data_IF_087835544405
#
_entry.id   IF_087835544405
#
_cell.length_a   1.000
_cell.length_b   1.000
_cell.length_c   1.000
_cell.angle_alpha   90.00
_cell.angle_beta   90.00
_cell.angle_gamma   90.00
#
_symmetry.space_group_name_H-M   'P 1'
#
loop_
_entity.id
_entity.type
_entity.pdbx_description
1 polymer ?
#
# COMPACT_ATOMS: atom_id res chain seq x y z
N UNK A 1 15.99 47.14 -37.76
CA UNK A 1 16.21 45.41 -37.23
C UNK A 1 15.28 45.39 -36.30
N UNK A 2 14.47 44.17 -35.98
CA UNK A 2 13.66 43.96 -35.23
C UNK A 2 14.23 42.82 -33.82
N UNK A 3 12.88 42.80 -32.66
CA UNK A 3 13.65 41.87 -31.98
C UNK A 3 13.55 40.68 -32.13
N UNK A 4 13.01 40.15 -33.15
CA UNK A 4 13.04 38.93 -33.46
C UNK A 4 14.29 38.58 -34.22
N UNK A 5 14.91 39.69 -35.55
CA UNK A 5 15.48 39.51 -35.94
C UNK A 5 17.08 38.97 -34.75
N UNK A 6 17.37 40.54 -33.61
CA UNK A 6 18.09 40.35 -32.60
C UNK A 6 18.01 38.55 -31.67
N UNK A 7 16.89 38.54 -31.55
CA UNK A 7 16.75 36.88 -31.09
C UNK A 7 17.56 36.20 -32.11
N UNK A 8 17.20 35.64 -33.46
CA UNK A 8 17.34 34.70 -34.06
C UNK A 8 18.96 35.03 -34.31
N UNK A 9 19.77 36.06 -34.70
CA UNK A 9 21.15 36.47 -34.92
C UNK A 9 22.16 35.95 -33.32
N UNK A 10 21.35 36.51 -32.25
CA UNK A 10 21.87 35.64 -31.34
C UNK A 10 22.15 34.29 -30.91
N UNK A 11 20.93 33.85 -31.16
CA UNK A 11 20.74 32.20 -31.07
C UNK A 11 21.34 31.71 -32.11
N UNK A 12 21.65 32.00 -33.14
CA UNK A 12 22.33 31.17 -34.25
C UNK A 12 24.20 31.52 -33.83
N UNK A 13 24.73 32.59 -33.04
CA UNK A 13 26.04 32.73 -32.58
C UNK A 13 26.15 32.21 -31.21
N UNK A 14 25.44 31.87 -30.61
CA UNK A 14 25.44 31.51 -29.06
C UNK A 14 25.11 29.66 -28.98
N UNK A 15 24.16 29.47 -29.28
CA UNK A 15 23.53 27.97 -29.28
C UNK A 15 23.30 27.15 -31.10
N UNK A 16 23.44 28.00 -31.75
CA UNK A 16 22.54 27.38 -33.03
C UNK A 16 21.55 27.49 -33.94
N UNK A 17 21.11 28.36 -34.74
CA UNK A 17 19.80 28.24 -35.61
C UNK A 17 19.82 27.35 -36.48
N UNK A 18 18.38 26.52 -35.67
CA UNK A 18 17.73 25.47 -36.60
C UNK A 18 17.26 26.42 -38.16
N UNK A 19 17.75 26.12 -38.81
CA UNK A 19 17.64 26.80 -40.58
C UNK A 19 16.44 24.82 -41.22
N UNK A 20 16.72 23.68 -41.01
CA UNK A 20 16.31 22.84 -41.27
C UNK A 20 16.35 21.36 -41.02
N UNK A 21 15.85 20.15 -41.72
CA UNK A 21 16.27 18.97 -41.88
C UNK A 21 16.58 18.90 -42.82
N UNK A 22 17.43 17.65 -42.75
CA UNK A 22 17.81 16.94 -43.49
C UNK A 22 17.70 15.34 -43.05
N UNK A 23 16.69 14.41 -44.22
CA UNK A 23 16.61 13.26 -43.37
C UNK A 23 17.25 12.29 -44.73
N UNK A 24 17.91 11.53 -43.95
CA UNK A 24 19.07 10.36 -44.08
C UNK A 24 18.80 9.10 -44.09
N UNK A 25 18.27 8.24 -44.57
CA UNK A 25 17.58 6.48 -44.32
C UNK A 25 17.00 6.21 -43.47
N UNK A 26 15.90 7.33 -43.05
CA UNK A 26 14.50 7.45 -41.97
C UNK A 26 15.17 8.53 -41.01
N UNK A 27 16.53 8.79 -41.00
CA UNK A 27 16.65 9.39 -39.53
C UNK A 27 16.20 11.03 -40.14
N UNK A 28 16.24 11.50 -39.24
CA UNK A 28 16.06 13.43 -39.29
C UNK A 28 17.21 13.92 -38.90
N UNK A 29 17.90 14.84 -39.75
CA UNK A 29 19.39 15.19 -38.71
C UNK A 29 18.77 17.12 -39.26
N UNK A 30 19.03 17.72 -37.91
CA UNK A 30 18.57 18.92 -37.87
C UNK A 30 20.09 19.94 -37.95
N UNK A 31 19.51 20.85 -39.26
CA UNK A 31 21.01 21.69 -39.62
C UNK A 31 20.58 22.80 -39.02
N UNK A 32 22.02 22.82 -37.69
CA UNK A 32 22.11 24.56 -37.31
C UNK A 32 23.30 24.99 -38.33
N UNK A 33 22.71 26.52 -38.32
CA UNK A 33 23.78 27.62 -38.36
C UNK A 33 24.60 28.08 -37.01
N UNK A 34 26.28 27.39 -37.26
CA UNK A 34 26.56 28.45 -35.94
C UNK A 34 28.14 29.48 -36.26
N UNK A 35 27.96 29.79 -35.27
CA UNK A 35 29.37 30.84 -35.40
C UNK A 35 30.33 29.96 -35.64
N UNK A 36 31.72 30.42 -36.44
CA UNK A 36 32.98 29.96 -37.10
C UNK A 36 33.59 29.94 -36.12
N UNK A 37 34.55 28.79 -35.82
CA UNK A 37 35.50 28.49 -34.56
C UNK A 37 36.43 29.49 -34.02
N UNK A 38 36.48 30.70 -35.40
CA UNK A 38 37.45 32.27 -34.65
C UNK A 38 37.12 32.56 -33.66
N UNK A 39 35.84 32.50 -33.69
CA UNK A 39 35.61 33.40 -31.70
C UNK A 39 35.25 32.71 -31.03
N UNK A 40 35.82 32.56 -29.92
CA UNK A 40 36.12 31.41 -28.44
C UNK A 40 34.19 32.85 -27.54
N UNK A 41 33.45 31.59 -27.33
CA UNK A 41 33.00 32.44 -26.96
C UNK A 41 33.03 32.29 -24.92
N UNK A 42 33.22 33.50 -24.40
CA UNK A 42 32.91 33.15 -23.00
C UNK A 42 32.01 34.46 -22.66
N UNK A 43 31.57 34.15 -21.05
CA UNK A 43 30.58 34.83 -20.40
C UNK A 43 31.34 36.68 -20.39
N UNK A 44 32.37 36.86 -20.98
CA UNK A 44 32.81 38.59 -20.78
C UNK A 44 33.22 39.10 -22.13
N UNK A 45 32.71 38.06 -23.26
CA UNK A 45 32.81 38.39 -24.53
C UNK A 45 31.84 38.35 -25.13
N UNK A 46 30.52 38.03 -24.37
CA UNK A 46 29.34 37.74 -25.01
C UNK A 46 28.99 39.48 -25.42
N UNK A 47 29.41 40.47 -25.17
CA UNK A 47 29.14 41.74 -25.06
C UNK A 47 29.68 42.49 -26.38
N UNK A 48 30.80 41.48 -27.22
CA UNK A 48 31.59 41.95 -28.36
C UNK A 48 31.54 41.14 -29.63
N UNK A 49 30.33 40.39 -29.37
CA UNK A 49 29.88 39.45 -30.32
C UNK A 49 29.53 40.23 -31.63
N UNK A 50 30.04 40.26 -32.97
CA UNK A 50 29.60 40.78 -34.15
C UNK A 50 28.30 40.10 -34.33
N UNK A 51 27.30 41.10 -34.65
CA UNK A 51 25.74 41.10 -35.18
C UNK A 51 25.74 41.35 -36.55
N UNK A 52 25.25 40.90 -37.76
CA UNK A 52 25.02 41.40 -39.27
C UNK A 52 24.10 41.82 -38.94
N UNK A 53 23.95 43.45 -39.45
CA UNK A 53 22.50 44.17 -39.32
C UNK A 53 22.62 44.70 -40.69
N UNK A 54 21.31 45.11 -41.08
CA UNK A 54 21.06 45.72 -42.49
C UNK A 54 20.51 46.86 -42.29
N UNK A 55 21.23 48.03 -42.98
CA UNK A 55 20.91 49.36 -42.61
C UNK A 55 19.47 49.78 -43.87
N UNK A 56 18.84 50.79 -43.76
CA UNK A 56 17.73 51.34 -43.97
C UNK A 56 18.18 51.32 -45.67
N UNK A 57 19.42 51.49 -45.94
CA UNK A 57 20.30 51.58 -47.18
C UNK A 57 20.23 50.26 -47.70
N UNK A 58 19.75 49.25 -47.35
CA UNK A 58 20.15 47.61 -48.18
C UNK A 58 22.13 47.43 -47.80
N UNK A 59 22.77 47.65 -47.02
CA UNK A 59 23.72 47.81 -46.56
C UNK A 59 23.78 46.88 -45.72
N UNK A 60 24.39 45.96 -45.78
CA UNK A 60 25.14 45.03 -44.56
C UNK A 60 26.78 45.30 -43.27
N UNK A 61 26.07 45.92 -42.13
CA UNK A 61 26.92 46.54 -41.26
C UNK A 61 27.27 45.25 -40.12
N UNK A 62 28.70 45.20 -39.30
CA UNK A 62 28.44 44.35 -38.39
C UNK A 62 29.15 45.82 -37.44
N UNK A 63 27.80 44.98 -36.41
CA UNK A 63 27.88 46.10 -34.87
C UNK A 63 27.71 44.72 -33.94
N UNK A 64 28.74 45.44 -32.51
CA UNK A 64 29.02 44.75 -31.77
C UNK A 64 27.85 44.54 -30.44
N UNK A 65 27.03 43.23 -30.24
CA UNK A 65 26.28 43.45 -29.54
C UNK A 65 25.87 44.61 -28.31
N UNK A 66 26.93 44.57 -27.47
CA UNK A 66 26.80 45.43 -26.58
C UNK A 66 25.95 47.57 -27.44
N UNK A 67 26.63 47.40 -28.35
CA UNK A 67 25.52 48.03 -29.35
C UNK A 67 24.38 48.64 -29.19
N UNK A 68 23.24 47.50 -28.83
CA UNK A 68 22.22 47.12 -29.49
C UNK A 68 21.48 46.19 -27.81
N UNK A 69 22.22 45.66 -27.12
CA UNK A 69 21.65 45.45 -26.04
C UNK A 69 22.85 45.02 -24.93
N UNK A 70 22.06 45.36 -23.80
CA UNK A 70 23.03 45.73 -22.22
C UNK A 70 23.28 43.73 -21.52
N UNK A 71 24.01 43.57 -21.97
CA UNK A 71 24.04 42.05 -21.37
C UNK A 71 24.63 42.07 -20.02
N UNK A 72 23.86 41.43 -18.75
CA UNK A 72 24.28 41.49 -17.27
C UNK A 72 24.04 39.68 -17.52
N UNK A 73 24.92 39.36 -16.41
CA UNK A 73 25.10 38.23 -15.38
C UNK A 73 23.77 38.27 -14.68
N UNK A 74 22.61 37.32 -14.34
CA UNK A 74 21.84 36.98 -13.57
C UNK A 74 21.08 35.67 -13.36
N UNK A 75 20.64 35.45 -11.87
CA UNK A 75 20.71 34.22 -12.07
C UNK A 75 19.20 33.92 -12.20
N UNK A 76 19.24 33.36 -12.86
CA UNK A 76 18.41 32.31 -13.85
C UNK A 76 17.29 30.91 -13.17
N UNK A 77 16.53 30.78 -12.90
CA UNK A 77 16.10 28.86 -12.72
C UNK A 77 16.48 28.12 -13.88
N UNK A 78 17.59 27.33 -14.06
CA UNK A 78 17.32 26.52 -15.20
C UNK A 78 16.38 25.68 -14.93
N UNK A 79 15.42 25.21 -14.21
CA UNK A 79 13.74 24.61 -14.25
C UNK A 79 13.58 25.15 -13.42
N UNK A 80 11.86 24.89 -13.86
CA UNK A 80 11.15 25.58 -12.96
C UNK A 80 10.13 24.21 -12.94
N UNK A 81 9.69 22.92 -11.41
CA UNK A 81 8.92 22.27 -11.50
C UNK A 81 7.80 23.09 -11.03
N UNK A 82 7.02 22.42 -11.29
CA UNK A 82 5.42 22.98 -10.84
C UNK A 82 4.40 21.18 -10.20
N UNK A 83 4.12 21.52 -9.55
CA UNK A 83 2.63 20.19 -8.75
C UNK A 83 1.56 21.31 -8.93
N UNK A 84 0.71 20.72 -9.49
CA UNK A 84 -1.03 21.42 -9.53
C UNK A 84 -1.09 22.32 -10.30
N UNK A 85 0.36 23.06 -11.14
CA UNK A 85 0.35 24.04 -11.45
C UNK A 85 1.15 25.39 -11.19
N UNK A 86 1.45 24.95 -9.69
CA UNK A 86 1.87 25.69 -8.70
C UNK A 86 3.57 25.47 -8.80
N UNK A 87 4.03 26.34 -8.79
CA UNK A 87 6.00 26.51 -8.49
C UNK A 87 6.27 25.89 -7.06
N UNK A 88 6.78 25.01 -7.68
CA UNK A 88 7.12 23.63 -6.39
C UNK A 88 8.69 23.60 -6.13
N UNK A 89 9.46 23.41 -5.21
CA UNK A 89 10.68 23.12 -4.63
C UNK A 89 10.42 21.60 -3.86
N UNK A 90 10.72 20.25 -4.87
CA UNK A 90 10.97 18.98 -4.47
C UNK A 90 11.87 18.73 -3.08
N UNK A 91 11.78 18.71 -1.81
CA UNK A 91 12.42 18.06 -1.44
C UNK A 91 12.39 16.78 -1.18
N UNK A 92 13.28 15.89 -1.24
CA UNK A 92 13.59 14.35 -1.37
C UNK A 92 14.35 14.37 0.24
N UNK A 93 13.57 13.72 0.98
CA UNK A 93 14.24 12.73 2.17
C UNK A 93 14.32 11.22 2.04
N UNK A 94 15.49 10.94 2.68
CA UNK A 94 15.39 9.44 2.46
C UNK A 94 15.68 9.08 3.62
N UNK A 95 14.35 7.85 4.50
CA UNK A 95 14.57 8.15 5.79
C UNK A 95 15.44 6.61 6.17
N UNK A 96 16.37 6.51 7.30
CA UNK A 96 16.86 5.36 7.47
C UNK A 96 15.89 3.93 7.85
N UNK A 97 16.70 2.91 7.47
CA UNK A 97 15.32 1.56 7.05
C UNK A 97 15.28 1.22 8.67
N UNK A 98 16.06 1.76 10.05
CA UNK A 98 15.64 1.04 11.55
C UNK A 98 14.06 2.06 11.70
N UNK A 99 13.92 3.08 10.85
CA UNK A 99 13.05 3.69 11.10
C UNK A 99 11.55 3.45 10.57
N UNK A 100 10.57 3.44 11.08
CA UNK A 100 9.49 3.79 10.79
C UNK A 100 9.14 4.78 10.35
N UNK A 101 8.80 4.62 8.79
CA UNK A 101 8.05 5.86 7.68
C UNK A 101 7.07 6.86 8.44
N UNK A 102 6.11 5.96 8.79
CA UNK A 102 5.20 6.84 10.23
C UNK A 102 5.63 7.88 10.87
N UNK A 103 6.31 7.39 11.78
CA UNK A 103 7.14 8.08 12.49
C UNK A 103 8.00 9.25 12.23
N UNK A 104 8.94 9.30 11.35
CA UNK A 104 9.78 10.00 10.31
C UNK A 104 8.63 10.96 9.76
N UNK A 105 7.38 10.71 9.35
CA UNK A 105 6.21 11.53 8.58
C UNK A 105 5.85 12.64 9.47
N UNK A 106 5.31 11.53 10.57
CA UNK A 106 4.93 12.45 11.90
C UNK A 106 6.16 13.72 12.44
N UNK A 107 7.37 13.36 12.49
CA UNK A 107 7.81 14.27 13.05
C UNK A 107 7.94 15.83 12.08
N UNK A 108 7.96 14.89 11.09
CA UNK A 108 8.32 16.22 9.98
C UNK A 108 7.05 17.05 9.99
N UNK A 109 5.79 16.61 10.37
CA UNK A 109 4.77 17.39 10.04
C UNK A 109 4.42 18.01 11.42
N UNK A 110 4.97 17.18 12.61
CA UNK A 110 5.24 17.89 13.90
C UNK A 110 5.94 19.41 13.69
N UNK A 111 7.20 19.11 12.60
CA UNK A 111 8.17 20.59 12.69
C UNK A 111 7.45 21.74 12.07
N UNK A 112 6.44 21.21 10.56
CA UNK A 112 6.09 22.63 10.27
C UNK A 112 5.50 23.60 10.87
N UNK A 113 4.38 23.23 11.31
CA UNK A 113 3.83 24.86 12.37
C UNK A 113 4.64 25.12 12.74
N UNK A 114 6.08 24.69 13.65
CA UNK A 114 6.95 25.16 14.66
C UNK A 114 7.86 26.09 13.33
N UNK A 115 8.43 26.02 12.38
CA UNK A 115 8.70 25.94 11.50
C UNK A 115 8.14 27.34 10.74
N UNK A 116 7.02 27.33 10.24
CA UNK A 116 5.61 28.31 10.25
C UNK A 116 5.84 29.57 11.18
N UNK A 117 5.58 28.99 12.52
CA UNK A 117 5.59 30.33 13.40
C UNK A 117 7.37 30.85 13.84
N UNK A 118 8.09 30.63 13.45
CA UNK A 118 9.46 31.13 13.35
C UNK A 118 9.92 31.34 12.10
N UNK A 119 9.14 31.92 11.35
CA UNK A 119 9.12 32.78 10.15
C UNK A 119 9.86 32.32 9.14
N UNK A 120 10.45 30.82 9.22
CA UNK A 120 11.12 30.03 8.02
C UNK A 120 10.48 29.76 6.38
N UNK A 121 9.23 29.54 6.95
CA UNK A 121 7.92 29.42 5.83
C UNK A 121 7.04 30.51 5.12
N UNK A 122 7.27 31.29 4.25
CA UNK A 122 6.33 32.35 3.96
C UNK A 122 4.79 31.84 3.98
N UNK A 123 4.15 32.89 4.65
CA UNK A 123 2.36 32.44 4.73
C UNK A 123 1.55 31.96 3.34
N UNK A 124 2.28 32.58 2.02
CA UNK A 124 1.70 31.87 1.35
C UNK A 124 2.49 30.61 0.30
N UNK A 125 3.27 29.77 1.36
CA UNK A 125 3.84 28.93 0.90
C UNK A 125 3.07 27.21 1.47
N UNK A 126 2.49 26.34 0.49
CA UNK A 126 1.79 25.26 1.17
C UNK A 126 2.95 24.50 0.93
N UNK A 127 3.05 23.33 1.91
CA UNK A 127 3.88 22.40 2.29
C UNK A 127 2.79 21.22 2.37
N UNK A 128 3.31 20.46 1.18
CA UNK A 128 2.97 19.07 0.90
C UNK A 128 3.45 17.55 0.95
N UNK A 129 3.13 17.10 1.97
CA UNK A 129 4.10 16.14 2.26
C UNK A 129 3.45 14.49 1.13
N UNK A 130 4.60 14.14 0.49
CA UNK A 130 4.32 13.04 -0.87
C UNK A 130 5.26 11.94 -0.93
N UNK A 131 4.25 11.01 -1.84
CA UNK A 131 5.07 9.98 -2.12
C UNK A 131 4.65 8.26 -2.03
N UNK A 132 5.52 7.63 -1.56
CA UNK A 132 5.16 6.27 -1.04
C UNK A 132 4.49 6.13 0.19
N UNK A 133 5.24 7.24 1.05
CA UNK A 133 4.23 7.93 2.67
C UNK A 133 2.68 8.17 2.10
N UNK A 134 2.24 8.89 1.37
CA UNK A 134 1.41 9.23 1.35
C UNK A 134 0.74 8.07 0.89
N UNK A 135 0.71 6.62 0.09
CA UNK A 135 0.22 5.55 -0.57
C UNK A 135 -0.17 4.61 0.70
N UNK A 136 1.09 4.75 1.42
CA UNK A 136 1.21 3.85 2.76
C UNK A 136 0.05 4.86 3.95
N UNK A 137 -0.15 5.69 3.54
CA UNK A 137 -1.17 6.73 4.54
C UNK A 137 -2.35 5.97 4.43
N UNK A 138 -2.83 6.48 2.80
CA UNK A 138 -3.94 6.22 2.34
C UNK A 138 -4.05 4.69 2.67
N UNK A 139 -3.53 3.87 2.29
CA UNK A 139 -3.79 2.06 2.26
C UNK A 139 -4.23 2.02 3.63
N UNK A 140 -3.44 2.27 4.48
CA UNK A 140 -3.84 2.45 5.72
C UNK A 140 -5.16 2.70 6.22
N UNK A 141 -5.55 4.06 5.84
CA UNK A 141 -7.04 4.71 6.28
C UNK A 141 -7.95 3.91 5.50
N UNK A 142 -7.38 3.66 4.26
CA UNK A 142 -8.62 2.75 3.36
C UNK A 142 -9.11 1.36 4.58
N UNK A 143 -8.07 0.93 4.69
CA UNK A 143 -8.29 -0.38 5.23
C UNK A 143 -8.35 -0.96 7.23
N UNK A 144 -7.96 0.06 7.86
CA UNK A 144 -7.82 0.02 9.16
C UNK A 144 -8.94 1.49 10.26
N UNK A 145 -9.17 2.47 8.79
CA UNK A 145 -9.75 3.53 9.48
C UNK A 145 -8.15 4.93 10.14
N UNK A 146 -8.77 5.76 10.50
CA UNK A 146 -8.13 6.39 11.44
C UNK A 146 -8.16 5.88 13.16
N UNK A 147 -6.51 6.31 13.25
CA UNK A 147 -6.76 5.46 15.13
C UNK A 147 -6.56 7.19 15.56
N UNK A 148 -7.72 7.15 16.18
CA UNK A 148 -8.02 8.35 17.70
C UNK A 148 -7.70 8.46 18.77
N UNK A 149 -7.49 9.17 19.67
CA UNK A 149 -6.65 9.06 20.88
C UNK A 149 -8.32 8.60 21.53
N UNK A 150 -9.38 9.19 21.13
CA UNK A 150 -10.78 8.52 21.72
C UNK A 150 -11.10 7.23 20.81
N UNK A 151 -11.70 5.73 21.48
CA UNK A 151 -11.94 4.74 21.42
C UNK A 151 -12.68 5.15 20.43
N UNK A 152 -14.54 5.82 20.40
CA UNK A 152 -14.89 6.10 20.18
C UNK A 152 -15.19 5.90 18.98
N UNK A 153 -14.35 7.50 18.43
CA UNK A 153 -13.93 8.15 17.21
C UNK A 153 -13.15 6.94 16.27
N UNK A 154 -11.98 6.29 16.95
CA UNK A 154 -11.40 4.93 16.01
C UNK A 154 -12.39 3.94 15.90
N UNK A 155 -13.71 3.27 16.61
CA UNK A 155 -14.59 2.71 16.57
C UNK A 155 -15.72 3.19 15.20
N UNK A 156 -15.73 4.26 15.14
CA UNK A 156 -16.65 4.89 14.27
C UNK A 156 -15.72 5.00 12.50
N UNK A 157 -14.29 5.11 12.55
CA UNK A 157 -13.11 5.14 11.66
C UNK A 157 -13.34 3.58 11.08
N UNK A 158 -12.97 2.63 11.83
CA UNK A 158 -13.16 1.47 11.81
C UNK A 158 -14.40 0.59 10.60
N UNK A 159 -15.39 1.18 11.58
CA UNK A 159 -16.91 0.22 10.81
C UNK A 159 -16.65 1.36 9.05
N UNK A 160 -16.52 2.47 9.07
CA UNK A 160 -15.92 2.83 7.79
C UNK A 160 -15.05 2.87 7.07
N UNK A 161 -14.49 1.74 7.19
CA UNK A 161 -13.23 1.14 6.66
C UNK A 161 -13.57 0.07 5.70
N UNK A 162 -13.05 0.40 4.79
CA UNK A 162 -12.62 -1.37 3.58
C UNK A 162 -12.72 -2.89 4.61
N UNK A 163 -11.94 -2.30 5.10
CA UNK A 163 -11.58 -3.50 5.91
C UNK A 163 -12.78 -4.26 6.50
N UNK A 164 -13.45 -3.03 7.51
CA UNK A 164 -14.77 -3.75 8.25
C UNK A 164 -15.79 -3.97 7.15
N UNK A 165 -15.96 -3.31 5.72
CA UNK A 165 -16.62 -3.76 4.28
C UNK A 165 -16.44 -5.16 4.06
N UNK A 166 -15.19 -5.12 4.01
CA UNK A 166 -14.85 -6.77 4.15
C UNK A 166 -14.91 -7.71 4.09
N UNK A 167 -15.01 -7.62 5.93
CA UNK A 167 -15.32 -8.42 6.84
C UNK A 167 -16.95 -8.44 7.00
N UNK A 168 -18.11 -7.49 6.44
CA UNK A 168 -19.36 -7.14 6.43
C UNK A 168 -19.62 -8.35 5.56
N UNK A 169 -19.28 -8.24 4.51
CA UNK A 169 -19.31 -8.58 2.87
C UNK A 169 -19.53 -10.50 3.40
N UNK A 170 -17.58 -10.64 4.12
CA UNK A 170 -17.47 -12.07 4.29
C UNK A 170 -18.80 -12.67 4.84
N UNK A 171 -19.17 -12.16 6.87
CA UNK A 171 -19.78 -12.21 7.25
C UNK A 171 -21.20 -12.60 6.80
N UNK A 172 -22.04 -11.93 5.76
CA UNK A 172 -23.05 -11.79 5.11
C UNK A 172 -23.29 -13.43 4.31
N UNK A 173 -21.74 -13.02 3.38
CA UNK A 173 -21.77 -14.53 2.74
C UNK A 173 -22.08 -15.63 3.16
N UNK A 174 -21.21 -15.61 4.37
CA UNK A 174 -21.53 -16.98 5.63
C UNK A 174 -22.28 -17.08 6.20
N UNK A 175 -23.46 -16.09 6.32
CA UNK A 175 -24.92 -16.26 6.94
C UNK A 175 -25.36 -16.71 5.71
N UNK A 176 -25.86 -16.16 4.32
CA UNK A 176 -26.38 -16.87 3.57
C UNK A 176 -25.61 -18.69 3.59
N UNK A 177 -24.35 -18.84 3.61
CA UNK A 177 -24.30 -19.90 3.38
C UNK A 177 -24.45 -21.01 4.51
N UNK A 178 -24.68 -20.51 5.28
CA UNK A 178 -24.94 -21.52 6.78
C UNK A 178 -26.60 -21.34 7.29
N UNK A 179 -27.09 -20.50 6.48
CA UNK A 179 -28.67 -20.35 6.52
C UNK A 179 -28.77 -19.54 7.99
N UNK A 180 -27.23 -18.82 9.23
CA UNK A 180 -27.73 -18.37 10.40
C UNK A 180 -26.64 -17.38 10.38
N UNK A 181 -27.53 -16.40 11.57
CA UNK A 181 -26.94 -15.03 12.22
C UNK A 181 -25.33 -15.60 13.10
N UNK A 182 -25.56 -16.49 13.48
CA UNK A 182 -24.81 -17.25 14.88
C UNK A 182 -23.70 -18.16 14.19
N UNK A 183 -23.76 -19.00 13.21
CA UNK A 183 -22.60 -19.47 13.07
C UNK A 183 -21.37 -19.02 12.44
N UNK A 184 -21.76 -17.95 11.57
CA UNK A 184 -20.80 -17.23 11.00
C UNK A 184 -19.77 -16.55 12.25
N UNK A 185 -20.71 -15.90 13.17
CA UNK A 185 -20.47 -15.16 14.45
C UNK A 185 -18.84 -15.94 14.94
N UNK A 186 -19.36 -17.09 15.40
CA UNK A 186 -18.04 -18.04 15.82
C UNK A 186 -16.66 -18.06 15.01
N UNK A 187 -17.05 -18.85 13.63
CA UNK A 187 -16.27 -18.38 12.71
C UNK A 187 -15.09 -17.04 12.55
N UNK A 188 -15.50 -15.74 12.97
CA UNK A 188 -15.36 -14.49 12.91
C UNK A 188 -14.44 -14.74 14.20
N UNK A 189 -14.98 -15.16 15.17
CA UNK A 189 -13.92 -15.10 16.01
C UNK A 189 -12.53 -15.78 16.06
N UNK A 190 -12.11 -16.52 14.82
CA UNK A 190 -10.78 -16.50 14.69
C UNK A 190 -9.99 -15.47 14.17
N UNK A 191 -10.85 -14.50 13.86
CA UNK A 191 -9.77 -13.46 12.38
C UNK A 191 -8.89 -12.47 13.64
N UNK A 192 -9.23 -11.93 14.36
CA UNK A 192 -8.86 -10.93 15.60
C UNK A 192 -7.82 -12.27 16.27
N UNK A 193 -7.61 -13.52 16.67
CA UNK A 193 -6.22 -14.16 16.96
C UNK A 193 -5.56 -14.05 15.94
N UNK A 194 -5.95 -14.42 14.99
CA UNK A 194 -5.05 -14.40 13.39
C UNK A 194 -3.90 -12.91 13.87
N UNK A 195 -4.97 -12.22 13.58
CA UNK A 195 -4.19 -10.78 13.57
C UNK A 195 -3.06 -10.56 15.05
N UNK A 196 -3.59 -10.99 15.72
CA UNK A 196 -2.74 -11.10 17.41
C UNK A 196 -1.68 -12.22 16.41
N UNK A 197 -1.31 -13.53 16.01
CA UNK A 197 -0.13 -14.19 15.36
C UNK A 197 0.24 -13.08 14.51
N UNK A 198 -0.04 -12.75 13.37
CA UNK A 198 0.24 -11.84 12.54
C UNK A 198 1.45 -10.80 12.93
N UNK A 199 0.77 -10.00 13.83
CA UNK A 199 1.85 -8.69 14.73
C UNK A 199 3.12 -9.55 15.31
N UNK A 200 2.48 -10.77 16.28
CA UNK A 200 3.88 -11.75 16.80
C UNK A 200 4.87 -11.95 15.91
N UNK A 201 4.50 -12.64 14.68
CA UNK A 201 5.19 -13.29 13.26
C UNK A 201 6.08 -12.02 12.68
N UNK A 202 5.69 -10.73 12.68
CA UNK A 202 6.18 -9.33 12.67
C UNK A 202 7.02 -8.97 13.22
N UNK A 203 6.79 -8.84 14.79
CA UNK A 203 7.76 -8.25 15.55
C UNK A 203 8.56 -9.38 16.02
N UNK A 204 8.75 -10.88 15.52
CA UNK A 204 10.16 -12.24 15.70
C UNK A 204 10.42 -11.78 14.57
N UNK A 205 10.51 -11.62 13.35
CA UNK A 205 11.15 -11.73 11.75
C UNK A 205 11.93 -10.09 11.99
N UNK A 206 10.94 -9.00 12.65
CA UNK A 206 11.89 -7.87 13.01
C UNK A 206 12.97 -7.83 14.01
N UNK A 207 13.15 -8.74 15.31
CA UNK A 207 14.27 -9.08 16.06
C UNK A 207 14.84 -9.86 14.85
N UNK A 208 14.86 -10.42 14.04
CA UNK A 208 16.05 -11.54 13.49
C UNK A 208 16.69 -10.58 11.79
N UNK A 209 16.11 -9.74 11.55
CA UNK A 209 15.98 -8.96 11.01
C UNK A 209 15.39 -7.50 10.63
N UNK A 210 16.39 -6.23 11.39
CA UNK A 210 15.86 -5.15 11.99
C UNK A 210 15.25 -4.06 10.47
N UNK A 211 14.74 -4.45 9.71
CA UNK A 211 14.30 -3.63 8.41
C UNK A 211 13.11 -4.37 7.59
N UNK A 212 12.40 -4.65 8.92
CA UNK A 212 10.91 -5.10 8.13
C UNK A 212 10.02 -4.47 9.18
N UNK A 213 9.49 -3.28 8.36
CA UNK A 213 8.18 -2.33 9.12
C UNK A 213 7.23 -2.75 8.39
N UNK A 214 6.25 -1.88 9.28
CA UNK A 214 4.77 -2.04 8.68
C UNK A 214 4.49 -1.87 7.85
N UNK A 215 4.76 -2.02 6.34
CA UNK A 215 4.32 -1.29 4.78
C UNK A 215 2.85 -2.00 4.69
N UNK A 216 3.11 -1.23 3.29
CA UNK A 216 1.70 -1.63 2.16
C UNK A 216 1.18 -3.31 1.85
N UNK A 217 2.95 -3.47 1.27
CA UNK A 217 2.62 -5.01 1.76
C UNK A 217 2.12 -5.97 2.39
N UNK A 218 3.07 -5.30 3.66
CA UNK A 218 2.96 -6.22 4.85
C UNK A 218 1.02 -6.09 5.20
N UNK A 219 0.23 -5.31 5.32
CA UNK A 219 -1.02 -4.67 5.63
C UNK A 219 -1.39 -5.38 4.33
N UNK A 220 -1.34 -5.75 3.47
CA UNK A 220 -2.08 -7.19 1.97
C UNK A 220 -1.62 -8.14 3.25
N UNK A 221 -0.44 -8.31 3.35
CA UNK A 221 -0.51 -9.66 4.33
C UNK A 221 -1.72 -10.19 5.28
N UNK A 222 -2.14 -9.52 6.06
CA UNK A 222 -3.07 -9.42 6.95
C UNK A 222 -4.73 -9.58 6.46
N UNK A 223 -4.49 -8.68 4.89
CA UNK A 223 -5.95 -9.39 4.25
C UNK A 223 -5.70 -10.62 4.11
N UNK A 224 -4.92 -11.14 3.36
CA UNK A 224 -4.88 -12.18 3.13
C UNK A 224 -4.80 -13.63 4.14
N UNK A 225 -4.60 -13.51 5.43
CA UNK A 225 -4.80 -13.77 6.71
C UNK A 225 -6.04 -13.99 6.92
N UNK A 226 -7.16 -13.10 7.24
CA UNK A 226 -8.24 -13.00 7.38
C UNK A 226 -9.25 -14.11 6.30
N UNK A 227 -8.95 -14.33 4.73
CA UNK A 227 -9.35 -14.98 4.10
C UNK A 227 -8.86 -16.82 4.42
N UNK A 228 -7.58 -16.95 4.77
CA UNK A 228 -6.89 -18.04 4.85
C UNK A 228 -7.13 -18.71 6.07
N UNK A 229 -7.31 -18.02 7.14
CA UNK A 229 -7.76 -17.98 8.53
C UNK A 229 -9.22 -18.93 8.81
N UNK A 230 -10.35 -17.87 7.98
CA UNK A 230 -11.96 -17.85 7.74
C UNK A 230 -11.86 -19.19 7.39
N UNK A 231 -11.26 -20.10 6.08
CA UNK A 231 -11.85 -21.19 5.68
C UNK A 231 -11.45 -21.82 6.22
N UNK A 232 -9.86 -22.45 7.19
CA UNK A 232 -10.07 -23.39 8.00
C UNK A 232 -11.23 -23.51 9.23
N UNK A 233 -11.68 -22.51 9.47
CA UNK A 233 -13.17 -22.19 10.74
C UNK A 233 -14.02 -22.47 10.67
N UNK A 234 -14.09 -22.24 8.83
CA UNK A 234 -15.46 -22.67 7.98
C UNK A 234 -15.73 -24.00 7.94
N UNK A 235 -14.92 -25.06 7.77
CA UNK A 235 -14.68 -26.27 7.63
C UNK A 235 -14.69 -26.90 8.69
N UNK A 236 -14.17 -26.90 9.97
CA UNK A 236 -14.36 -27.44 11.04
C UNK A 236 -16.28 -27.50 11.26
N UNK A 237 -16.51 -25.61 11.75
CA UNK A 237 -18.11 -25.85 11.73
C UNK A 237 -19.10 -26.24 10.62
N UNK A 238 -19.01 -26.38 9.47
CA UNK A 238 -19.51 -27.08 8.48
C UNK A 238 -19.25 -28.56 8.59
N UNK A 239 -18.59 -29.15 8.97
CA UNK A 239 -18.13 -30.64 8.90
C UNK A 239 -18.84 -30.68 10.69
N UNK A 240 -19.15 -30.11 11.46
CA UNK A 240 -19.66 -30.70 12.82
C UNK A 240 -21.08 -30.12 12.21
N UNK A 241 -21.79 -29.13 11.75
CA UNK A 241 -23.19 -29.22 11.43
C UNK A 241 -23.42 -30.25 10.77
N UNK A 242 -22.81 -31.27 9.95
CA UNK A 242 -23.56 -32.24 8.72
C UNK A 242 -23.19 -33.74 9.44
N UNK A 243 -22.31 -33.61 10.76
CA UNK A 243 -22.39 -34.54 11.56
C UNK A 243 -23.79 -34.61 12.30
N UNK A 244 -24.06 -33.05 12.65
CA UNK A 244 -25.51 -33.07 13.46
C UNK A 244 -26.57 -32.91 12.58
N UNK A 245 -27.28 -33.12 11.46
CA UNK A 245 -28.05 -33.46 10.05
C UNK A 245 -27.67 -34.63 10.14
N UNK A 246 -26.81 -35.42 9.96
CA UNK A 246 -26.95 -36.79 9.90
C UNK A 246 -25.98 -37.24 8.48
N UNK A 247 -25.16 -36.39 7.86
CA UNK A 247 -23.98 -36.43 7.16
C UNK A 247 -23.04 -36.33 7.35
N UNK A 248 -22.23 -37.65 6.79
CA UNK A 248 -20.63 -37.95 6.91
C UNK A 248 -19.60 -36.95 6.23
N UNK A 249 -18.29 -37.71 5.92
CA UNK A 249 -18.00 -36.73 5.13
C UNK A 249 -17.88 -35.97 3.85
N UNK A 250 -19.41 -36.80 3.45
CA UNK A 250 -19.89 -35.98 1.99
C UNK A 250 -21.66 -36.18 1.91
N UNK A 251 -22.31 -35.47 1.70
CA UNK A 251 -23.88 -34.70 1.86
C UNK A 251 -24.61 -36.75 1.40
N UNK A 252 -24.07 -37.21 0.72
CA UNK A 252 -24.27 -38.90 -0.23
C UNK A 252 -23.63 -39.76 0.83
N UNK A 253 -23.22 -39.84 1.66
CA UNK A 253 -23.15 -40.47 3.21
C UNK A 253 -23.65 -40.32 4.21
N UNK A 254 -25.04 -41.00 4.55
CA UNK A 254 -25.89 -41.00 5.74
C UNK A 254 -25.17 -41.60 6.55
N UNK A 255 -25.31 -41.15 7.96
CA UNK A 255 -24.40 -41.26 9.25
C UNK A 255 -25.39 -41.20 10.26
N UNK A 256 -25.79 -41.89 11.27
CA UNK A 256 -26.39 -41.86 12.40
C UNK A 256 -26.34 -40.12 12.86
N UNK A 257 -27.12 -39.60 13.10
CA UNK A 257 -27.04 -38.33 13.82
C UNK A 257 -26.15 -38.11 15.25
N UNK A 258 -25.22 -37.67 15.05
CA UNK A 258 -24.30 -37.13 16.17
C UNK A 258 -25.03 -36.54 17.08
N UNK A 259 -24.46 -36.64 18.47
CA UNK A 259 -24.85 -35.66 19.68
C UNK A 259 -24.01 -34.09 19.17
N UNK A 260 -24.59 -32.90 19.69
CA UNK A 260 -23.75 -32.12 19.27
C UNK A 260 -22.38 -31.66 19.91
N UNK A 261 -21.85 -32.58 20.77
CA UNK A 261 -20.72 -32.91 21.55
C UNK A 261 -19.74 -33.93 20.67
N UNK A 262 -20.41 -35.24 20.60
CA UNK A 262 -20.22 -35.97 19.48
C UNK A 262 -19.43 -35.44 17.93
N UNK A 263 -20.20 -34.74 17.80
CA UNK A 263 -20.27 -34.06 15.94
C UNK A 263 -19.10 -33.02 16.06
N UNK A 264 -18.90 -32.27 17.02
CA UNK A 264 -17.92 -31.65 17.68
C UNK A 264 -16.28 -31.96 17.23
N UNK A 265 -16.48 -33.24 18.03
CA UNK A 265 -15.19 -34.14 18.51
C UNK A 265 -14.75 -34.86 17.22
N UNK A 266 -15.33 -35.39 15.97
CA UNK A 266 -15.92 -35.78 15.50
C UNK A 266 -15.39 -35.34 13.86
N UNK A 267 -15.73 -33.75 13.89
CA UNK A 267 -15.30 -32.66 12.75
C UNK A 267 -14.22 -32.58 13.39
N UNK A 268 -13.65 -32.00 14.33
CA UNK A 268 -12.06 -31.92 14.39
C UNK A 268 -11.28 -32.75 13.99
N UNK A 269 -11.69 -34.13 14.35
CA UNK A 269 -10.60 -35.42 14.04
C UNK A 269 -10.48 -35.91 12.59
N UNK A 270 -11.65 -35.75 11.59
CA UNK A 270 -11.55 -35.76 10.41
C UNK A 270 -10.68 -34.48 10.00
N UNK A 271 -10.82 -33.35 10.19
CA UNK A 271 -10.19 -32.42 9.29
C UNK A 271 -8.78 -31.85 9.85
N UNK A 272 -8.55 -32.83 11.04
CA UNK A 272 -7.08 -32.18 11.76
C UNK A 272 -6.10 -32.06 11.21
N UNK A 273 -6.41 -33.34 10.04
CA UNK A 273 -5.54 -33.84 9.01
C UNK A 273 -5.01 -32.84 8.20
N UNK A 274 -6.16 -32.51 7.42
CA UNK A 274 -6.04 -31.59 6.38
C UNK A 274 -6.16 -30.08 6.58
N UNK A 275 -6.18 -29.83 7.73
CA UNK A 275 -6.28 -28.09 8.21
C UNK A 275 -4.31 -28.53 8.35
N UNK A 276 -3.98 -28.83 8.94
CA UNK A 276 -2.27 -29.56 9.35
C UNK A 276 -1.65 -29.72 8.08
N UNK A 277 -2.39 -30.17 7.16
CA UNK A 277 -1.31 -30.30 5.90
C UNK A 277 -1.29 -28.81 4.56
N UNK A 278 -2.67 -28.53 4.85
CA UNK A 278 -2.66 -26.98 4.24
C UNK A 278 -1.95 -26.22 5.31
N UNK A 279 -1.40 -25.97 5.85
CA UNK A 279 -1.04 -24.80 6.98
C UNK A 279 0.43 -25.02 7.04
N UNK A 280 0.84 -26.55 6.96
CA UNK A 280 2.28 -26.83 6.63
C UNK A 280 2.96 -26.95 5.37
N UNK A 281 2.06 -26.75 4.39
CA UNK A 281 2.35 -26.30 2.98
C UNK A 281 2.85 -24.64 2.66
N UNK A 282 1.62 -24.26 3.49
CA UNK A 282 2.06 -22.81 3.11
C UNK A 282 2.81 -22.22 4.04
N UNK A 283 3.21 -22.98 5.27
CA UNK A 283 4.72 -22.93 6.14
C UNK A 283 5.33 -22.95 5.59
N UNK A 284 5.64 -24.23 5.21
CA UNK A 284 7.29 -24.53 4.09
C UNK A 284 7.46 -23.84 3.17
N UNK A 285 6.41 -23.47 2.42
CA UNK A 285 6.34 -22.10 0.85
C UNK A 285 6.62 -21.09 1.05
N UNK A 286 6.54 -20.60 2.14
CA UNK A 286 6.54 -18.84 2.60
C UNK A 286 8.09 -19.14 3.24
N UNK A 287 8.29 -20.21 4.10
CA UNK A 287 9.87 -20.09 4.82
C UNK A 287 10.78 -19.84 4.67
N UNK A 288 11.06 -20.09 3.24
CA UNK A 288 12.66 -19.20 2.49
C UNK A 288 12.08 -18.26 2.50
N UNK A 289 11.28 -17.91 1.96
CA UNK A 289 11.28 -16.06 1.43
C UNK A 289 10.73 -15.60 2.72
N UNK A 290 11.06 -16.33 3.86
CA UNK A 290 11.23 -14.67 5.63
C UNK A 290 12.39 -15.13 5.55
N UNK A 291 13.22 -16.33 5.20
CA UNK A 291 14.54 -16.44 5.71
C UNK A 291 16.05 -15.84 5.55
N UNK A 292 15.65 -16.44 3.85
CA UNK A 292 16.49 -16.05 2.79
C UNK A 292 16.82 -14.72 2.81
N UNK A 293 17.63 -13.77 3.11
CA UNK A 293 17.70 -12.58 2.19
C UNK A 293 18.63 -12.77 0.29
N UNK A 294 17.55 -12.44 0.01
CA UNK A 294 18.09 -12.10 -1.85
C UNK A 294 17.65 -10.63 -2.09
N UNK A 295 17.99 -10.04 -3.23
CA UNK A 295 16.97 -9.01 -4.04
C UNK A 295 15.91 -9.35 -4.18
N UNK A 296 14.80 -8.39 -3.94
CA UNK A 296 13.57 -8.27 -3.77
C UNK A 296 12.83 -9.10 -2.97
N UNK A 297 13.60 -9.69 -1.82
CA UNK A 297 13.08 -10.45 -0.77
C UNK A 297 12.72 -9.49 0.79
N UNK A 298 12.92 -8.29 0.08
CA UNK A 298 12.52 -7.19 1.61
C UNK A 298 10.73 -6.99 1.35
N UNK A 299 10.28 -6.41 0.19
CA UNK A 299 8.99 -6.10 -0.56
C UNK A 299 8.20 -7.50 0.30
N UNK A 300 8.78 -8.70 0.21
CA UNK A 300 7.84 -9.99 0.53
C UNK A 300 7.81 -10.63 1.68
N UNK A 301 9.15 -10.31 2.15
CA UNK A 301 9.06 -10.65 3.48
C UNK A 301 8.02 -10.61 4.47
N UNK A 302 7.98 -9.44 4.64
CA UNK A 302 7.19 -8.32 5.79
C UNK A 302 5.53 -9.21 5.81
N UNK A 303 4.97 -9.51 4.08
CA UNK A 303 3.61 -10.02 4.08
C UNK A 303 4.24 -11.28 4.02
N UNK A 304 5.46 -11.94 4.04
CA UNK A 304 5.22 -13.66 4.28
C UNK A 304 5.50 -13.68 6.06
N UNK A 305 6.28 -13.20 7.00
CA UNK A 305 5.95 -13.24 8.37
C UNK A 305 4.77 -12.76 9.19
N UNK A 306 4.03 -11.85 7.94
CA UNK A 306 2.55 -11.91 8.82
C UNK A 306 1.86 -13.36 8.77
N UNK A 307 1.74 -13.71 7.58
CA UNK A 307 1.17 -14.99 6.98
C UNK A 307 1.51 -16.07 8.30
N UNK A 308 2.49 -16.15 7.79
CA UNK A 308 3.35 -17.14 8.70
C UNK A 308 2.92 -17.25 9.90
N UNK A 309 3.36 -15.97 10.53
CA UNK A 309 2.84 -15.80 12.33
C UNK A 309 1.64 -16.39 12.53
N UNK A 310 0.76 -15.17 11.41
CA UNK A 310 -0.57 -15.26 11.75
C UNK A 310 -1.20 -17.04 11.44
N UNK A 311 -1.00 -17.79 10.75
CA UNK A 311 -1.36 -19.07 10.58
C UNK A 311 -0.78 -19.78 11.55
N UNK A 312 0.48 -20.22 12.41
CA UNK A 312 0.77 -20.50 12.96
C UNK A 312 -0.19 -20.79 14.56
N UNK A 313 0.39 -19.35 14.74
CA UNK A 313 -0.66 -19.12 16.15
C UNK A 313 -2.08 -19.16 15.56
N UNK A 314 -2.56 -19.21 14.51
CA UNK A 314 -4.38 -18.76 14.09
C UNK A 314 -4.75 -20.57 13.90
N UNK A 315 -3.77 -21.32 13.58
CA UNK A 315 -3.99 -22.98 13.64
C UNK A 315 -3.74 -23.32 14.47
N UNK A 316 -3.27 -23.12 15.52
CA UNK A 316 -3.17 -23.63 17.16
C UNK A 316 -4.96 -23.01 17.56
N UNK A 317 -5.22 -21.48 17.90
CA UNK A 317 -5.85 -21.31 18.49
C UNK A 317 -7.53 -22.36 17.70
N UNK A 318 -7.30 -22.11 16.42
CA UNK A 318 -8.76 -22.55 15.54
C UNK A 318 -9.35 -24.37 15.52
N UNK A 319 -7.89 -25.00 16.16
CA UNK A 319 -8.59 -26.36 16.64
C UNK A 319 -8.96 -26.34 17.60
N UNK A 320 -8.38 -25.43 18.77
CA UNK A 320 -8.98 -25.61 20.01
C UNK A 320 -10.58 -24.38 20.20
N UNK A 321 -10.18 -23.12 20.23
CA UNK A 321 -10.65 -22.19 20.34
C UNK A 321 -12.26 -22.11 20.03
N UNK A 322 -12.37 -22.24 18.57
CA UNK A 322 -13.51 -22.42 17.43
C UNK A 322 -14.14 -23.43 18.15
N UNK A 323 -13.89 -24.86 18.25
CA UNK A 323 -15.00 -25.87 18.73
C UNK A 323 -15.21 -25.50 19.96
N UNK A 324 -14.50 -24.79 20.98
CA UNK A 324 -15.19 -24.77 22.35
C UNK A 324 -15.87 -23.55 22.34
N UNK A 325 -15.82 -22.12 21.61
CA UNK A 325 -16.94 -21.39 21.13
C UNK A 325 -18.16 -22.30 20.56
N UNK A 326 -17.82 -22.72 19.66
CA UNK A 326 -19.32 -23.98 18.70
C UNK A 326 -19.75 -24.38 20.02
N UNK A 327 -19.52 -25.17 20.70
CA UNK A 327 -20.17 -25.58 21.77
C UNK A 327 -20.70 -24.98 22.90
N UNK A 328 -20.10 -24.10 22.84
CA UNK A 328 -21.01 -23.38 24.40
C UNK A 328 -22.33 -22.14 23.58
N UNK A 329 -21.88 -22.03 22.45
CA UNK A 329 -22.97 -21.53 21.61
C UNK A 329 -24.54 -22.22 21.15
N UNK A 330 -23.77 -23.70 21.42
CA UNK A 330 -25.01 -24.39 21.03
C UNK A 330 -25.80 -25.10 22.62
N UNK A 331 -24.72 -25.26 23.38
CA UNK A 331 -25.41 -24.98 24.63
C UNK A 331 -26.25 -24.00 25.52
N UNK A 332 -25.52 -22.61 25.04
CA UNK A 332 -26.56 -21.59 25.28
C UNK A 332 -27.41 -21.45 24.27
N UNK A 333 -27.90 -21.94 23.01
CA UNK A 333 -28.99 -21.68 22.32
C UNK A 333 -29.93 -23.22 23.05
N UNK A 334 -29.61 -24.22 22.97
CA UNK A 334 -30.24 -25.22 24.37
C UNK A 334 -30.66 -24.93 25.27
N UNK A 335 -30.23 -24.49 25.80
CA UNK A 335 -30.10 -23.43 27.25
C UNK A 335 -31.71 -22.39 26.85
N UNK A 336 -31.85 -21.43 25.87
CA UNK A 336 -32.30 -20.24 25.90
C UNK A 336 -33.55 -21.31 25.47
N UNK A 337 -33.90 -21.76 24.61
CA UNK A 337 -34.88 -22.68 23.84
C UNK A 337 -35.55 -23.64 25.46
N UNK A 338 -35.22 -24.36 26.43
CA UNK A 338 -35.86 -24.91 27.13
C UNK A 338 -35.92 -23.67 28.22
N UNK A 339 -35.56 -22.46 28.30
CA UNK A 339 -36.31 -21.69 29.06
C UNK A 339 -37.13 -20.44 28.53
N UNK A 340 -36.85 -21.02 27.66
CA UNK A 340 -38.54 -19.80 26.59
C UNK A 340 -39.49 -21.18 25.98
N UNK A 341 -39.54 -21.97 26.28
CA UNK A 341 -40.43 -23.52 26.03
C UNK A 341 -40.63 -23.07 24.66
N UNK A 342 -39.49 -23.21 23.90
CA UNK A 342 -40.22 -22.89 22.25
C UNK A 342 -39.72 -24.88 21.69
N UNK A 343 -40.56 -25.43 20.80
CA UNK A 343 -39.83 -26.58 20.26
C UNK A 343 -38.54 -26.37 20.01
N UNK A 344 -37.90 -27.47 20.60
CA UNK A 344 -35.94 -27.62 20.30
C UNK A 344 -35.89 -28.23 18.76
N UNK A 345 -35.38 -27.36 18.24
CA UNK A 345 -35.04 -28.02 17.12
C UNK A 345 -34.69 -29.93 16.86
N UNK A 346 -35.00 -30.15 15.55
CA UNK A 346 -34.82 -31.70 15.21
C UNK A 346 -33.49 -32.14 15.59
N UNK A 347 -32.50 -31.08 14.96
CA UNK A 347 -30.78 -31.23 14.94
C UNK A 347 -30.46 -31.04 16.58
N UNK A 348 -31.25 -30.98 17.77
CA UNK A 348 -30.47 -30.50 18.77
C UNK A 348 -31.64 -31.41 20.12
N UNK A 349 -32.07 -32.34 19.45
CA UNK A 349 -32.77 -33.46 20.50
C UNK A 349 -31.21 -34.44 20.68
N UNK A 350 -30.84 -34.90 21.96
CA UNK A 350 -30.04 -35.63 22.36
C UNK A 350 -30.82 -37.05 22.28
#
# INVERSE_FOLDING_TARGET
MNALDLGDGVQALVDGLKIGDYRYRGDSIDLLVTRGDSYELNSDNLALVPLAVVGNDGSHKTIPLSSVATVKRADAPQQINRVEQQRSITLQVIVPPEEPLEQAMSEIQAMIPDLRNQGKIALGVGVNLGGTADKLVQVREALTGQVHDSFWQTFQSFIQSRLFLALLINYLLMCALFESWVYPLVIMFSVPLATIGGFLGLRITHEFVPTQLLDVVTMLGFVILIGTVVNNSILIVSQALNYMRGFGESELDKVERFTPRQAIRESVRTRMRPVMMTTLTTLLGLLPLVLKPGSGSEIYRGLGSVVLGGLLVSTVFTLLVVPVIFSLVIDLKVGLYRRLGWEIEPELRD
#
